data_IF_714251091221
#
_entry.id   IF_714251091221
#
_cell.length_a   1.000
_cell.length_b   1.000
_cell.length_c   1.000
_cell.angle_alpha   90.00
_cell.angle_beta   90.00
_cell.angle_gamma   90.00
#
_symmetry.space_group_name_H-M   'P 1'
#
loop_
_entity.id
_entity.type
_entity.pdbx_description
1 polymer ?
#
# COMPACT_ATOMS: atom_id res chain seq x y z
N UNK A 1 0.64 15.42 -35.00
CA UNK A 1 0.88 16.64 -34.00
C UNK A 1 -1.20 16.81 -34.24
N UNK A 2 -1.61 15.95 -33.43
CA UNK A 2 -3.50 16.43 -33.94
C UNK A 2 -3.94 17.65 -32.61
N UNK A 3 -3.72 18.73 -32.50
CA UNK A 3 -4.18 19.51 -31.49
C UNK A 3 -5.31 20.25 -32.55
N UNK A 4 -6.81 19.37 -31.73
CA UNK A 4 -8.06 20.53 -32.37
C UNK A 4 -8.11 21.33 -30.68
N UNK A 5 -8.25 22.35 -30.97
CA UNK A 5 -8.73 23.35 -30.25
C UNK A 5 -10.17 22.78 -29.88
N UNK A 6 -10.75 22.92 -28.86
CA UNK A 6 -11.74 22.37 -27.98
C UNK A 6 -12.29 24.33 -27.71
N UNK A 7 -12.29 24.96 -27.74
CA UNK A 7 -13.01 26.20 -28.28
C UNK A 7 -14.10 25.96 -28.40
N UNK A 8 -15.35 26.38 -27.83
CA UNK A 8 -16.51 26.60 -28.32
C UNK A 8 -17.72 26.00 -27.21
N UNK A 9 -18.07 24.40 -26.89
CA UNK A 9 -18.65 24.02 -26.01
C UNK A 9 -18.23 23.05 -24.82
N UNK A 10 -18.69 23.57 -23.85
CA UNK A 10 -18.35 23.09 -22.46
C UNK A 10 -17.80 21.60 -22.65
N UNK A 11 -16.64 21.36 -21.89
CA UNK A 11 -16.04 20.36 -21.88
C UNK A 11 -17.14 19.22 -21.42
N UNK A 12 -17.51 18.31 -22.27
CA UNK A 12 -18.09 16.84 -22.34
C UNK A 12 -17.71 16.05 -21.21
N UNK A 13 -18.61 15.66 -20.29
CA UNK A 13 -17.98 14.69 -19.15
C UNK A 13 -17.19 13.43 -20.06
N UNK A 14 -16.00 13.13 -18.37
CA UNK A 14 -14.96 12.09 -19.62
C UNK A 14 -15.53 11.20 -19.81
N UNK A 15 -16.90 10.43 -20.05
CA UNK A 15 -17.31 9.17 -20.55
C UNK A 15 -17.56 9.67 -22.37
N UNK A 16 -18.54 10.56 -22.47
CA UNK A 16 -18.60 11.20 -23.58
C UNK A 16 -17.69 11.56 -24.13
N UNK A 17 -16.52 12.15 -23.79
CA UNK A 17 -14.84 12.66 -24.67
C UNK A 17 -14.30 11.46 -24.61
N UNK A 18 -14.01 10.33 -23.95
CA UNK A 18 -13.93 9.49 -24.40
C UNK A 18 -13.73 7.97 -25.65
N UNK A 19 -15.43 8.10 -25.67
CA UNK A 19 -16.04 7.86 -26.69
C UNK A 19 -16.01 8.25 -27.99
N UNK A 20 -16.04 10.01 -28.11
CA UNK A 20 -15.76 10.42 -28.99
C UNK A 20 -14.22 10.26 -29.38
N UNK A 21 -13.06 10.54 -28.62
CA UNK A 21 -11.62 9.99 -28.86
C UNK A 21 -11.73 8.87 -29.53
N UNK A 22 -12.33 7.61 -29.17
CA UNK A 22 -12.57 6.15 -29.50
C UNK A 22 -12.90 6.22 -31.38
N UNK A 23 -14.00 7.02 -31.23
CA UNK A 23 -14.54 6.98 -32.77
C UNK A 23 -13.52 7.68 -33.97
N UNK A 24 -12.80 9.14 -33.54
CA UNK A 24 -12.07 10.20 -34.62
C UNK A 24 -10.72 9.13 -34.41
N UNK A 25 -10.18 8.53 -33.54
CA UNK A 25 -9.00 8.42 -33.43
C UNK A 25 -8.30 6.58 -32.70
N UNK A 26 -8.44 5.62 -33.55
CA UNK A 26 -9.08 4.66 -33.25
C UNK A 26 -7.25 4.17 -32.22
N UNK A 27 -6.13 5.01 -32.82
CA UNK A 27 -4.88 4.20 -32.53
C UNK A 27 -4.57 5.01 -30.82
N UNK A 28 -4.99 6.08 -30.52
CA UNK A 28 -5.25 6.89 -29.23
C UNK A 28 -6.59 6.01 -28.23
N UNK A 29 -7.56 5.08 -28.81
CA UNK A 29 -8.23 4.36 -27.81
C UNK A 29 -7.74 3.23 -27.24
N UNK A 30 -6.19 3.00 -27.38
CA UNK A 30 -6.00 2.12 -26.26
C UNK A 30 -5.34 2.77 -24.99
N UNK A 31 -6.00 2.73 -24.11
CA UNK A 31 -6.39 3.20 -22.71
C UNK A 31 -4.66 3.36 -22.22
N UNK A 32 -3.61 4.20 -22.36
CA UNK A 32 -2.80 4.23 -21.74
C UNK A 32 -3.15 4.15 -20.35
N UNK A 33 -3.46 3.09 -19.79
CA UNK A 33 -3.33 2.85 -18.44
C UNK A 33 -1.75 2.97 -18.45
N UNK A 34 -0.58 4.08 -18.12
CA UNK A 34 0.49 4.41 -17.87
C UNK A 34 0.69 3.07 -16.94
N UNK A 35 1.16 2.07 -16.82
CA UNK A 35 2.52 1.83 -16.42
C UNK A 35 3.31 2.57 -16.08
N UNK A 36 3.88 3.25 -14.79
CA UNK A 36 4.77 4.13 -14.83
C UNK A 36 6.29 3.36 -15.42
N UNK A 37 6.86 4.12 -16.02
CA UNK A 37 8.14 3.44 -17.00
C UNK A 37 8.77 2.99 -15.71
N UNK A 38 9.73 1.78 -15.25
CA UNK A 38 9.78 0.98 -14.47
C UNK A 38 9.32 0.29 -13.79
N UNK A 39 8.16 0.15 -13.18
CA UNK A 39 7.16 -0.64 -12.94
C UNK A 39 7.32 -1.89 -13.32
N UNK A 40 9.04 -2.47 -13.18
CA UNK A 40 8.79 -4.04 -13.31
C UNK A 40 7.98 -4.91 -12.40
N UNK A 41 7.19 -5.82 -12.72
CA UNK A 41 6.47 -6.87 -11.01
C UNK A 41 7.20 -7.36 -10.48
N UNK A 42 7.97 -6.90 -9.66
CA UNK A 42 8.73 -7.66 -8.44
C UNK A 42 8.35 -9.15 -8.17
N UNK A 43 8.75 -10.02 -7.85
CA UNK A 43 8.40 -11.55 -7.70
C UNK A 43 7.84 -11.12 -6.23
N UNK A 44 6.88 -11.79 -5.58
CA UNK A 44 5.75 -11.69 -4.35
C UNK A 44 6.30 -11.81 -3.43
N UNK A 45 7.95 -12.53 -3.31
CA UNK A 45 8.92 -12.59 -2.31
C UNK A 45 9.64 -11.73 -2.52
N UNK A 46 10.20 -10.87 -3.42
CA UNK A 46 10.97 -9.61 -3.01
C UNK A 46 10.10 -8.93 -2.44
N UNK A 47 8.41 -8.68 -3.42
CA UNK A 47 7.82 -7.15 -1.94
C UNK A 47 7.61 -7.93 -0.83
N UNK A 48 7.68 -9.35 -0.49
CA UNK A 48 7.94 -9.29 0.96
C UNK A 48 8.97 -9.37 2.09
N UNK A 49 10.38 -9.54 1.18
CA UNK A 49 11.39 -9.13 2.15
C UNK A 49 11.98 -7.62 2.07
N UNK A 50 11.47 -6.72 1.36
CA UNK A 50 11.22 -5.67 1.18
C UNK A 50 10.84 -4.74 2.55
N UNK A 51 9.10 -5.67 2.59
CA UNK A 51 8.56 -5.10 3.58
C UNK A 51 8.54 -5.51 5.13
N UNK A 52 9.15 -6.96 5.09
CA UNK A 52 9.66 -7.57 6.30
C UNK A 52 11.31 -6.42 6.97
N UNK A 53 12.19 -6.23 6.05
CA UNK A 53 13.20 -5.10 6.14
C UNK A 53 12.18 -3.41 6.67
N UNK A 54 11.52 -2.97 6.42
CA UNK A 54 11.15 -2.04 5.94
C UNK A 54 10.33 -1.79 7.54
N UNK A 55 9.65 -3.39 8.10
CA UNK A 55 9.30 -3.08 9.45
C UNK A 55 10.37 -3.32 10.47
N UNK A 56 11.39 -4.32 10.28
CA UNK A 56 12.42 -4.19 11.23
C UNK A 56 13.07 -3.12 10.81
N UNK A 57 13.43 -2.69 11.91
CA UNK A 57 14.17 -0.61 11.93
C UNK A 57 15.68 -0.99 11.62
N UNK A 58 15.95 -1.61 10.33
CA UNK A 58 17.37 -2.15 10.13
C UNK A 58 18.02 -0.79 9.38
N UNK A 59 16.69 -0.33 8.92
CA UNK A 59 17.87 0.85 7.67
C UNK A 59 16.09 1.59 7.06
N UNK A 60 16.78 2.95 6.43
CA UNK A 60 15.59 3.82 6.11
C UNK A 60 15.32 3.68 5.14
N UNK A 61 14.16 3.96 4.98
CA UNK A 61 13.01 3.41 3.68
C UNK A 61 13.85 3.62 2.31
N UNK A 62 14.20 4.84 2.41
CA UNK A 62 14.99 5.42 0.95
C UNK A 62 16.01 4.00 0.88
N UNK A 63 16.66 3.48 1.33
CA UNK A 63 17.99 2.61 1.18
C UNK A 63 17.37 1.53 0.56
N UNK A 64 16.42 0.69 1.39
CA UNK A 64 15.45 -0.46 1.30
C UNK A 64 14.60 0.12 -0.24
N UNK A 65 13.97 0.78 -0.41
CA UNK A 65 13.80 1.39 -2.13
C UNK A 65 14.69 1.15 -2.93
N UNK A 66 15.66 1.79 -2.65
CA UNK A 66 16.80 1.75 -3.78
C UNK A 66 17.23 0.36 -3.94
N UNK A 67 17.80 -0.49 -2.95
CA UNK A 67 17.58 -1.98 -2.58
C UNK A 67 17.09 -2.78 -3.60
N UNK A 68 15.61 -2.07 -3.18
CA UNK A 68 14.54 -3.36 -3.69
C UNK A 68 13.78 -2.56 -5.64
N UNK A 69 14.67 -1.63 -5.81
CA UNK A 69 14.41 -1.31 -7.36
C UNK A 69 13.45 -0.40 -6.92
N UNK A 70 12.67 0.06 -6.30
CA UNK A 70 11.43 0.94 -6.26
C UNK A 70 11.49 2.27 -5.72
N UNK A 71 10.43 3.27 -6.08
CA UNK A 71 10.57 4.23 -5.26
C UNK A 71 9.80 3.80 -4.12
N UNK A 72 10.42 4.97 -2.92
CA UNK A 72 10.27 5.27 -1.00
C UNK A 72 8.17 4.60 -1.36
N UNK A 73 7.28 5.84 -2.02
CA UNK A 73 6.07 5.94 -2.16
C UNK A 73 5.51 4.00 -2.65
N UNK A 74 6.29 3.41 -3.65
CA UNK A 74 5.77 2.09 -3.77
C UNK A 74 6.11 1.04 -2.81
N UNK A 75 7.12 1.32 -1.68
CA UNK A 75 7.07 0.58 -1.08
C UNK A 75 6.36 0.70 0.62
N UNK A 76 5.84 1.76 0.67
CA UNK A 76 5.11 2.49 1.53
C UNK A 76 3.52 1.56 0.82
N UNK A 77 3.56 1.85 -0.06
CA UNK A 77 2.36 1.11 -0.95
C UNK A 77 2.24 -0.40 -0.76
N UNK A 78 3.47 -1.10 -1.20
CA UNK A 78 3.46 -2.63 -0.92
C UNK A 78 3.07 -2.86 0.73
N UNK A 79 3.57 -1.97 1.99
CA UNK A 79 3.55 -2.59 3.25
C UNK A 79 1.59 -2.44 3.42
N UNK A 80 1.26 -1.41 3.18
CA UNK A 80 -0.10 -0.94 2.90
C UNK A 80 -1.03 -2.31 2.52
N UNK A 81 -0.77 -2.75 1.34
CA UNK A 81 -1.41 -3.89 1.03
C UNK A 81 -1.23 -5.54 1.68
N UNK A 82 0.00 -5.05 2.05
CA UNK A 82 0.38 -6.64 2.75
C UNK A 82 -0.42 -6.71 4.39
N UNK A 83 0.03 -5.51 5.38
CA UNK A 83 -0.48 -5.45 6.61
C UNK A 83 -2.15 -4.84 6.81
N UNK A 84 -2.75 -4.71 5.75
CA UNK A 84 -4.17 -3.83 5.37
C UNK A 84 -3.61 -2.44 5.41
N UNK A 85 -4.53 -1.76 4.84
CA UNK A 85 -4.10 -0.72 4.94
C UNK A 85 -4.06 -0.24 6.09
N UNK A 86 -2.96 -0.04 7.11
CA UNK A 86 -2.66 1.08 8.61
C UNK A 86 -3.80 2.23 8.09
N UNK A 87 -4.98 2.33 9.04
CA UNK A 87 -5.90 3.33 9.05
C UNK A 87 -5.11 4.50 10.13
N UNK A 88 -4.32 5.13 9.07
CA UNK A 88 -3.31 6.27 9.79
C UNK A 88 -3.77 5.99 11.24
N UNK A 89 -2.75 5.59 12.43
CA UNK A 89 -3.46 5.38 13.94
C UNK A 89 -3.71 6.91 14.50
N UNK A 90 -5.35 7.19 14.22
CA UNK A 90 -5.35 8.00 14.33
C UNK A 90 -5.17 8.49 15.98
N UNK A 91 -4.18 9.67 16.18
CA UNK A 91 -3.37 9.87 17.35
C UNK A 91 -4.07 10.20 18.37
N UNK A 92 -5.26 9.82 18.32
CA UNK A 92 -5.27 9.49 19.90
C UNK A 92 -4.52 9.27 20.94
N UNK A 93 -3.81 10.43 21.66
CA UNK A 93 -2.87 9.49 22.91
C UNK A 93 -3.00 8.23 23.75
N UNK A 94 -2.07 7.14 23.69
CA UNK A 94 -2.18 5.77 23.95
C UNK A 94 -3.47 6.17 25.65
N UNK A 95 -4.18 5.33 25.25
CA UNK A 95 -5.38 5.36 26.55
C UNK A 95 -3.87 4.68 27.52
N UNK A 96 -4.01 5.15 28.87
CA UNK A 96 -3.54 5.05 30.14
C UNK A 96 -3.16 3.69 29.97
N UNK A 97 -1.79 3.05 30.41
CA UNK A 97 -1.47 1.47 30.54
C UNK A 97 -2.63 0.66 31.22
N UNK A 98 -3.16 0.07 30.69
CA UNK A 98 -4.47 -1.11 31.20
C UNK A 98 -3.80 -1.37 32.48
N UNK A 99 -5.06 -0.80 33.65
CA UNK A 99 -5.46 -1.40 34.65
C UNK A 99 -4.41 -2.28 35.35
N UNK A 100 -3.12 -2.07 36.11
CA UNK A 100 -2.56 -3.37 36.97
C UNK A 100 -3.31 -4.95 36.84
N UNK A 101 -4.65 -4.81 36.98
CA UNK A 101 -5.60 -5.89 37.58
C UNK A 101 -5.46 -6.78 35.67
N UNK A 102 -5.38 -6.03 34.28
CA UNK A 102 -5.89 -6.36 33.19
C UNK A 102 -4.37 -7.44 33.13
N UNK A 103 -2.84 -6.67 33.48
CA UNK A 103 -1.78 -7.33 33.17
C UNK A 103 -1.71 -8.98 34.15
N UNK A 104 -2.05 -8.94 35.05
CA UNK A 104 -2.28 -9.68 36.26
C UNK A 104 -2.91 -10.93 35.51
N UNK A 105 -4.00 -10.88 35.11
CA UNK A 105 -5.50 -11.57 34.29
C UNK A 105 -4.41 -12.33 33.39
N UNK A 106 -3.91 -11.41 32.32
CA UNK A 106 -3.43 -11.93 31.41
C UNK A 106 -2.51 -12.65 31.47
N UNK A 107 -1.21 -12.39 32.24
CA UNK A 107 0.16 -13.46 33.12
C UNK A 107 -0.72 -14.74 33.71
N UNK A 108 -1.53 -14.36 34.50
CA UNK A 108 -2.40 -15.95 34.87
C UNK A 108 -2.46 -16.55 33.52
N UNK A 109 -3.41 -15.66 32.51
CA UNK A 109 -3.59 -17.06 31.51
C UNK A 109 -2.85 -17.55 30.78
N UNK A 110 -1.06 -16.78 30.43
CA UNK A 110 -0.27 -16.96 29.68
C UNK A 110 0.26 -18.68 30.54
N UNK A 111 0.34 -18.33 32.25
CA UNK A 111 1.20 -19.45 33.04
C UNK A 111 -0.20 -20.72 32.89
N UNK A 112 -1.15 -20.38 32.91
CA UNK A 112 -2.57 -21.59 32.65
C UNK A 112 -2.06 -22.05 31.34
N UNK A 113 -1.64 -21.48 30.47
CA UNK A 113 -1.22 -22.43 29.07
C UNK A 113 -0.10 -23.18 29.00
N UNK A 114 0.67 -22.19 29.20
CA UNK A 114 2.14 -23.04 29.93
C UNK A 114 2.06 -24.42 30.42
N UNK A 115 1.51 -24.45 31.70
CA UNK A 115 0.93 -25.49 32.40
C UNK A 115 0.27 -26.76 31.21
N UNK A 116 -0.82 -26.30 30.58
CA UNK A 116 -1.41 -27.30 29.47
C UNK A 116 -0.60 -27.82 28.87
N UNK A 117 0.43 -26.96 28.30
CA UNK A 117 1.14 -27.66 27.04
C UNK A 117 2.46 -28.72 27.72
N UNK A 118 2.97 -27.99 29.16
CA UNK A 118 3.88 -28.81 29.79
C UNK A 118 2.90 -30.51 30.30
N UNK A 119 1.98 -30.44 30.33
CA UNK A 119 0.87 -31.87 30.72
C UNK A 119 0.59 -33.15 29.17
N UNK A 120 0.93 -32.04 27.91
CA UNK A 120 0.43 -32.84 27.03
C UNK A 120 2.14 -33.72 26.26
#
# INVERSE_FOLDING_TARGET
>A
MCCYDLEGFGLPNRGTFAKWIEGLCPEIGKRIVGRVAGSVPKSREARQAAVIELCTRDESASMIAQRAGVSTPLLYNWKNQQLGREVSASMKRPKKPAPNLERAELEQRVESLRRDIGKL
#
